data_IF_058442650663
#
_entry.id   IF_058442650663
#
_cell.length_a   1.000
_cell.length_b   1.000
_cell.length_c   1.000
_cell.angle_alpha   90.00
_cell.angle_beta   90.00
_cell.angle_gamma   90.00
#
_symmetry.space_group_name_H-M   'P 1'
#
loop_
_entity.id
_entity.type
_entity.pdbx_description
1 polymer ?
#
# COMPACT_ATOMS: atom_id res chain seq x y z
N UNK A 1 63.20 29.19 15.78
CA UNK A 1 64.36 28.77 16.73
C UNK A 1 64.90 28.00 16.72
N UNK A 2 66.01 28.44 16.27
CA UNK A 2 67.48 27.89 16.11
C UNK A 2 68.18 27.00 17.12
N UNK A 3 68.04 25.88 16.98
CA UNK A 3 68.92 24.97 17.39
C UNK A 3 70.12 24.15 17.14
N UNK A 4 71.21 25.22 17.56
CA UNK A 4 72.69 25.14 17.48
C UNK A 4 72.66 23.44 18.42
N UNK A 5 73.79 22.67 17.42
CA UNK A 5 74.03 21.44 17.63
C UNK A 5 75.02 21.53 17.98
N UNK A 6 75.68 20.71 19.14
CA UNK A 6 77.01 20.71 20.03
C UNK A 6 78.17 20.42 18.45
N UNK A 7 79.31 20.92 18.81
CA UNK A 7 80.70 20.95 18.20
C UNK A 7 80.73 19.34 18.61
N UNK A 8 81.02 18.46 17.64
CA UNK A 8 81.63 17.02 17.98
C UNK A 8 83.62 17.45 17.82
N UNK A 9 84.08 17.11 18.87
CA UNK A 9 85.72 17.16 19.19
C UNK A 9 86.10 16.47 17.88
N UNK A 10 86.79 17.46 17.19
CA UNK A 10 87.74 16.27 16.00
C UNK A 10 88.99 15.81 16.68
N UNK A 11 89.42 14.30 16.54
CA UNK A 11 90.09 13.71 17.03
C UNK A 11 91.73 14.13 16.46
N UNK A 12 92.78 14.54 17.75
CA UNK A 12 94.01 14.96 16.77
C UNK A 12 95.00 14.33 16.01
N UNK A 13 95.26 14.94 15.14
CA UNK A 13 96.55 14.29 14.10
C UNK A 13 97.32 13.34 14.37
N UNK A 14 96.58 12.54 13.06
CA UNK A 14 97.47 11.32 12.81
C UNK A 14 97.05 10.03 11.78
N UNK A 15 95.71 10.18 11.21
CA UNK A 15 95.06 9.32 10.23
C UNK A 15 94.06 10.07 9.44
N UNK A 16 94.93 9.53 8.00
CA UNK A 16 94.14 10.14 6.99
C UNK A 16 92.33 9.72 7.10
N UNK A 17 91.50 10.13 7.64
CA UNK A 17 90.39 9.72 7.49
C UNK A 17 89.72 9.60 6.03
N UNK A 18 89.82 8.58 5.34
CA UNK A 18 89.33 8.45 3.86
C UNK A 18 87.77 9.79 4.12
N UNK A 19 88.28 10.67 2.96
CA UNK A 19 86.99 11.45 2.78
C UNK A 19 85.89 10.57 1.97
N UNK A 20 86.47 9.77 1.69
CA UNK A 20 84.88 8.91 1.24
C UNK A 20 84.25 8.16 2.22
N UNK A 21 84.43 7.96 3.32
CA UNK A 21 84.50 7.45 4.75
C UNK A 21 83.24 8.44 5.12
N UNK A 22 83.77 9.54 5.29
CA UNK A 22 83.05 10.67 6.09
C UNK A 22 82.13 11.29 5.11
N UNK A 23 82.51 11.35 3.58
CA UNK A 23 81.11 11.30 2.78
C UNK A 23 79.95 10.91 2.61
N UNK A 24 80.43 9.43 2.67
CA UNK A 24 79.09 8.19 2.92
C UNK A 24 78.61 8.72 4.30
N UNK A 25 79.27 8.98 5.46
CA UNK A 25 78.56 9.08 6.63
C UNK A 25 77.61 10.42 7.02
N UNK A 26 78.13 10.99 6.30
CA UNK A 26 77.17 12.29 5.84
C UNK A 26 76.14 12.32 5.10
N UNK A 27 76.15 11.56 4.26
CA UNK A 27 74.65 11.11 3.22
C UNK A 27 73.77 10.20 4.46
N UNK A 28 74.73 9.42 4.83
CA UNK A 28 73.43 8.36 5.32
C UNK A 28 72.73 9.24 6.77
N UNK A 29 73.24 10.10 7.23
CA UNK A 29 72.80 11.11 8.42
C UNK A 29 71.79 11.57 7.87
N UNK A 30 72.15 12.70 6.21
CA UNK A 30 71.04 13.76 5.54
C UNK A 30 70.00 12.18 5.70
N UNK A 31 69.79 11.23 4.81
CA UNK A 31 68.93 10.18 4.79
C UNK A 31 67.73 10.20 5.63
N UNK A 32 69.05 9.59 7.18
CA UNK A 32 68.15 9.58 8.20
C UNK A 32 67.41 10.79 8.73
N UNK A 33 67.83 12.21 8.43
CA UNK A 33 67.47 13.19 8.96
C UNK A 33 66.17 13.68 8.15
N UNK A 34 66.21 13.19 6.75
CA UNK A 34 65.12 13.35 5.62
C UNK A 34 63.89 12.64 6.15
N UNK A 35 64.02 11.36 6.37
CA UNK A 35 63.22 10.17 6.89
C UNK A 35 62.86 10.31 8.01
N UNK A 36 63.50 11.09 9.07
CA UNK A 36 62.73 11.74 10.21
C UNK A 36 61.96 13.06 10.16
N UNK A 37 62.23 13.33 9.32
CA UNK A 37 61.44 14.83 9.32
C UNK A 37 59.98 14.25 8.36
N UNK A 38 60.13 13.35 7.39
CA UNK A 38 59.14 13.12 6.43
C UNK A 38 58.24 12.48 7.07
N UNK A 39 58.64 11.64 8.48
CA UNK A 39 57.60 10.82 9.53
C UNK A 39 57.14 11.47 10.36
N UNK A 40 57.75 12.58 10.58
CA UNK A 40 57.02 13.80 12.07
C UNK A 40 56.54 14.59 11.23
N UNK A 41 56.41 15.13 9.77
CA UNK A 41 55.63 15.70 9.14
C UNK A 41 54.26 14.89 8.62
N UNK A 42 54.57 13.91 8.01
CA UNK A 42 53.37 13.07 8.35
C UNK A 42 52.84 12.62 9.62
N UNK A 43 53.32 12.40 10.92
CA UNK A 43 52.49 12.35 11.68
C UNK A 43 52.07 13.86 12.18
N UNK A 44 52.10 14.51 12.00
CA UNK A 44 51.73 15.82 12.20
C UNK A 44 50.20 16.46 11.41
N UNK A 45 50.33 15.48 10.38
CA UNK A 45 49.53 16.09 8.98
C UNK A 45 48.73 14.82 9.23
N UNK A 46 48.64 13.70 10.13
CA UNK A 46 47.51 12.74 10.51
C UNK A 46 47.00 13.01 11.31
N UNK A 47 47.52 13.84 12.36
CA UNK A 47 46.73 14.20 13.65
C UNK A 47 45.46 15.12 13.51
N UNK A 48 45.37 15.88 12.94
CA UNK A 48 44.16 16.38 12.60
C UNK A 48 43.36 15.26 12.27
N UNK A 49 43.21 14.16 11.09
CA UNK A 49 42.53 13.34 10.46
C UNK A 49 42.04 12.53 12.00
N UNK A 50 42.79 11.73 12.66
CA UNK A 50 42.87 11.40 13.86
C UNK A 50 41.70 11.76 15.07
N UNK A 51 42.07 13.37 14.79
CA UNK A 51 40.87 13.97 16.10
C UNK A 51 39.54 14.16 15.62
N UNK A 52 39.63 14.26 14.19
CA UNK A 52 38.34 14.23 13.38
C UNK A 52 37.61 12.99 13.50
N UNK A 53 38.05 11.96 12.94
CA UNK A 53 37.57 10.91 13.57
C UNK A 53 37.10 10.36 15.15
N UNK A 54 37.99 10.34 15.87
CA UNK A 54 37.50 10.45 17.43
C UNK A 54 36.20 10.99 17.90
N UNK A 55 36.13 12.62 17.41
CA UNK A 55 34.79 13.17 17.60
C UNK A 55 33.73 12.56 16.66
N UNK A 56 34.57 12.20 15.71
CA UNK A 56 32.88 11.35 15.29
C UNK A 56 32.10 10.03 15.67
N UNK A 57 33.19 9.75 16.38
CA UNK A 57 32.89 8.34 17.22
C UNK A 57 32.39 8.69 18.58
N UNK A 58 32.85 9.59 19.40
CA UNK A 58 32.24 10.18 20.58
C UNK A 58 30.62 10.57 19.88
N UNK A 59 30.62 11.66 19.26
CA UNK A 59 29.62 11.97 18.90
C UNK A 59 28.22 10.98 18.39
N UNK A 60 29.31 10.41 17.33
CA UNK A 60 28.28 9.13 17.04
C UNK A 60 27.59 8.07 18.31
N UNK A 61 28.64 8.10 19.48
CA UNK A 61 28.10 7.39 20.26
C UNK A 61 27.11 7.53 20.90
N UNK A 62 26.92 9.05 21.41
CA UNK A 62 26.26 9.95 21.85
C UNK A 62 24.66 9.99 21.10
N UNK A 63 24.73 9.62 19.76
CA UNK A 63 23.69 9.73 18.68
C UNK A 63 23.12 8.42 19.08
N UNK A 64 23.70 7.07 19.02
CA UNK A 64 23.11 6.22 19.12
C UNK A 64 22.56 5.76 20.72
N UNK A 65 23.37 6.42 21.63
CA UNK A 65 22.40 6.09 22.93
C UNK A 65 21.14 7.17 23.32
N UNK A 66 21.27 8.46 22.74
CA UNK A 66 20.02 9.28 22.31
C UNK A 66 18.53 9.31 21.53
N UNK A 67 19.74 9.01 19.97
CA UNK A 67 17.97 8.87 18.84
C UNK A 67 17.57 7.73 19.43
N UNK A 68 17.63 6.41 20.13
CA UNK A 68 16.15 5.66 20.20
C UNK A 68 15.29 6.10 21.24
N UNK A 69 15.74 6.78 22.08
CA UNK A 69 14.91 6.76 23.56
C UNK A 69 13.94 8.14 22.69
N UNK A 70 13.69 9.01 22.25
CA UNK A 70 12.36 9.26 21.73
C UNK A 70 11.66 8.15 20.85
N UNK A 71 12.21 7.77 20.31
CA UNK A 71 11.42 6.30 19.31
C UNK A 71 10.82 5.58 19.98
N UNK A 72 11.60 4.89 21.27
CA UNK A 72 11.15 4.14 22.10
C UNK A 72 10.32 4.66 23.29
N UNK A 73 10.17 5.67 23.54
CA UNK A 73 9.07 6.31 24.48
C UNK A 73 7.77 6.72 23.08
N UNK A 74 8.08 6.95 22.31
CA UNK A 74 6.70 6.83 21.36
C UNK A 74 5.91 5.69 20.79
N UNK A 75 6.64 4.60 20.75
CA UNK A 75 6.26 3.12 20.29
C UNK A 75 5.99 2.94 21.52
N UNK A 76 6.25 2.77 22.57
CA UNK A 76 5.51 2.38 23.64
C UNK A 76 4.19 2.82 23.98
N UNK A 77 4.13 3.98 23.42
CA UNK A 77 2.73 4.58 23.93
C UNK A 77 1.57 3.70 23.05
N UNK A 78 2.07 3.29 22.48
CA UNK A 78 1.30 2.24 20.81
C UNK A 78 1.47 0.94 21.40
N UNK A 79 0.04 0.35 20.94
CA UNK A 79 -0.45 -0.91 21.39
C UNK A 79 0.98 -1.90 20.64
N UNK A 80 2.01 -2.07 20.25
CA UNK A 80 2.51 -2.58 19.28
C UNK A 80 3.35 -3.50 20.39
N UNK A 81 3.70 -4.52 19.55
CA UNK A 81 4.34 -5.97 20.71
C UNK A 81 5.91 -5.55 20.90
N UNK A 82 5.77 -5.66 22.56
CA UNK A 82 7.36 -5.30 22.45
C UNK A 82 8.72 -6.19 22.07
N UNK A 83 8.30 -7.05 21.52
CA UNK A 83 9.33 -7.80 20.34
C UNK A 83 9.78 -7.10 19.42
N UNK A 84 8.88 -6.52 18.50
CA UNK A 84 9.02 -5.75 17.11
C UNK A 84 9.48 -4.44 17.31
N UNK A 85 9.17 -3.50 18.65
CA UNK A 85 9.83 -2.74 19.17
C UNK A 85 11.42 -2.97 19.07
N UNK A 86 11.57 -3.89 19.61
CA UNK A 86 13.37 -4.78 19.59
C UNK A 86 14.21 -4.74 18.56
N UNK A 87 13.01 -4.90 17.58
CA UNK A 87 13.91 -5.19 16.41
C UNK A 87 14.02 -4.18 15.61
N UNK A 88 13.14 -3.07 15.20
CA UNK A 88 12.80 -1.74 14.73
C UNK A 88 14.31 -1.16 15.63
N UNK A 89 14.59 -1.10 17.02
CA UNK A 89 15.74 -0.74 17.77
C UNK A 89 17.06 -1.46 16.85
N UNK A 90 17.30 -2.51 17.31
CA UNK A 90 18.07 -3.15 16.82
C UNK A 90 18.65 -2.54 15.46
N UNK A 91 17.69 -2.40 14.43
CA UNK A 91 17.82 -1.99 13.24
C UNK A 91 17.96 -0.51 13.31
N UNK A 92 17.21 0.35 13.68
CA UNK A 92 18.24 1.68 13.47
C UNK A 92 19.57 1.97 14.34
N UNK A 93 20.16 0.85 15.26
CA UNK A 93 21.21 1.08 15.76
C UNK A 93 22.55 0.79 15.16
N UNK A 94 22.21 -0.40 14.39
CA UNK A 94 22.67 -0.97 13.25
C UNK A 94 23.28 -0.11 12.40
N UNK A 95 22.13 0.66 11.76
CA UNK A 95 22.36 1.64 10.71
C UNK A 95 23.12 2.99 10.74
N UNK A 96 22.37 3.33 12.05
CA UNK A 96 23.91 3.97 12.83
C UNK A 96 25.15 3.75 13.01
N UNK A 97 25.46 2.80 13.33
CA UNK A 97 27.04 2.09 13.60
C UNK A 97 27.81 1.92 12.11
N UNK A 98 26.83 1.37 11.25
CA UNK A 98 27.11 1.56 10.05
C UNK A 98 27.84 3.40 9.48
N UNK A 99 26.79 3.91 9.55
CA UNK A 99 27.11 5.33 9.10
C UNK A 99 28.28 5.99 10.09
N UNK A 100 28.48 6.04 11.02
CA UNK A 100 29.26 6.02 11.73
C UNK A 100 30.95 5.81 11.79
N UNK A 101 30.77 4.10 11.03
CA UNK A 101 31.92 3.80 10.71
C UNK A 101 32.68 3.91 9.24
N UNK A 102 31.46 4.74 8.33
CA UNK A 102 31.73 4.80 7.22
C UNK A 102 32.58 5.89 7.34
N UNK A 103 32.08 7.20 8.09
CA UNK A 103 31.95 8.46 8.38
C UNK A 103 33.55 8.70 9.04
N UNK A 104 33.76 7.52 10.08
CA UNK A 104 35.22 7.47 10.46
C UNK A 104 36.16 7.09 10.04
N UNK A 105 36.07 6.06 8.85
CA UNK A 105 37.01 5.58 8.08
C UNK A 105 37.33 6.34 6.60
N UNK A 106 36.57 7.59 6.44
CA UNK A 106 36.63 8.75 5.62
C UNK A 106 37.73 9.44 6.03
N UNK A 107 37.45 10.11 7.15
CA UNK A 107 38.56 10.94 8.20
C UNK A 107 40.23 10.32 8.34
N UNK A 108 40.19 9.19 8.09
CA UNK A 108 40.83 8.47 8.36
C UNK A 108 41.82 8.15 6.70
N UNK A 109 41.28 8.86 6.23
CA UNK A 109 41.61 8.70 4.83
C UNK A 109 41.68 7.40 4.00
N UNK A 110 41.21 6.66 4.44
CA UNK A 110 40.26 4.95 3.87
C UNK A 110 39.13 5.10 2.96
N UNK A 111 39.78 4.70 1.75
CA UNK A 111 38.31 5.22 0.20
C UNK A 111 37.61 4.44 0.70
N UNK A 112 36.70 4.83 1.10
CA UNK A 112 34.81 4.54 1.32
C UNK A 112 34.10 4.10 -0.54
N UNK A 113 34.33 4.94 -0.95
CA UNK A 113 33.87 4.79 -2.36
C UNK A 113 33.09 3.41 -2.71
N UNK A 114 34.12 2.59 -2.77
CA UNK A 114 33.91 0.90 -2.58
C UNK A 114 32.78 0.64 -2.05
N UNK A 115 32.76 0.72 -0.70
CA UNK A 115 32.22 0.46 0.84
C UNK A 115 30.99 1.29 0.37
N UNK A 116 30.24 2.54 -0.04
CA UNK A 116 29.33 3.45 -0.33
C UNK A 116 28.43 2.97 -0.98
N UNK A 117 29.35 2.17 -2.52
CA UNK A 117 28.25 1.71 -3.51
C UNK A 117 27.89 -0.06 -2.92
N UNK A 118 28.49 -0.78 -2.86
CA UNK A 118 27.76 -1.65 -1.67
C UNK A 118 26.32 -1.45 -0.72
N UNK A 119 27.04 -0.67 0.08
CA UNK A 119 25.80 -0.23 1.08
C UNK A 119 24.36 0.43 0.36
N UNK A 120 25.08 0.85 -1.00
CA UNK A 120 23.83 1.52 -1.71
C UNK A 120 23.07 1.00 -2.68
N UNK A 121 23.76 -0.38 -3.17
CA UNK A 121 23.14 -1.42 -3.88
C UNK A 121 22.11 -2.09 -2.47
N UNK A 122 22.99 -2.58 -1.26
CA UNK A 122 21.85 -3.13 -0.38
C UNK A 122 20.71 -2.07 -0.05
N UNK A 123 20.57 -0.81 0.18
CA UNK A 123 19.62 0.52 0.35
C UNK A 123 18.70 -0.33 -0.86
N UNK A 124 19.46 -0.08 -2.23
CA UNK A 124 18.28 -0.07 -2.80
C UNK A 124 17.45 -1.71 -3.21
N UNK A 125 18.18 -2.65 -2.61
CA UNK A 125 17.56 -3.83 -2.99
C UNK A 125 16.38 -3.80 -1.31
N UNK A 126 17.17 -3.26 -0.10
CA UNK A 126 15.92 -3.03 0.66
C UNK A 126 14.49 -2.31 0.63
N UNK A 127 15.17 -1.13 -0.24
CA UNK A 127 14.11 -0.51 -0.87
C UNK A 127 13.29 -1.24 -1.50
N UNK A 128 13.23 -1.82 -2.35
CA UNK A 128 12.04 -2.66 -3.21
C UNK A 128 11.97 -3.67 -2.55
N UNK A 129 12.23 -4.16 -1.38
CA UNK A 129 11.77 -5.53 -0.66
C UNK A 129 10.51 -4.68 0.14
N UNK A 130 10.84 -3.69 0.71
CA UNK A 130 9.52 -3.01 1.41
C UNK A 130 8.78 -2.28 1.01
N UNK A 131 8.67 -1.84 -0.37
CA UNK A 131 7.86 -1.08 -1.76
C UNK A 131 6.28 -0.91 -1.47
N UNK A 132 6.06 -1.84 -1.41
CA UNK A 132 4.67 -2.41 -0.90
C UNK A 132 3.97 -2.29 -0.37
N UNK A 133 4.74 -2.34 1.07
CA UNK A 133 4.53 -2.36 2.02
C UNK A 133 4.60 -0.58 1.97
N UNK A 134 5.34 0.25 1.53
CA UNK A 134 5.21 1.29 1.85
C UNK A 134 3.91 2.13 0.66
N UNK A 135 3.97 1.73 -0.07
CA UNK A 135 2.97 1.92 -0.92
C UNK A 135 1.42 1.70 -0.44
N UNK A 136 1.27 0.80 0.57
CA UNK A 136 0.07 0.39 1.29
C UNK A 136 -0.30 1.30 2.48
N UNK A 137 0.62 2.12 3.24
CA UNK A 137 0.70 2.82 4.14
C UNK A 137 0.48 4.06 3.69
N UNK A 138 1.01 4.71 2.02
CA UNK A 138 0.97 5.97 1.68
C UNK A 138 -0.81 6.24 1.42
N UNK A 139 -1.17 4.91 0.74
CA UNK A 139 -2.69 4.83 0.59
C UNK A 139 -3.28 4.62 1.21
N UNK A 140 -3.19 4.13 2.52
CA UNK A 140 -3.88 4.27 3.90
C UNK A 140 -3.83 6.09 4.81
N UNK A 141 -3.15 6.21 4.62
CA UNK A 141 -2.87 8.01 4.82
C UNK A 141 -3.60 8.41 3.61
N UNK A 142 -3.71 8.08 2.50
CA UNK A 142 -4.86 9.16 1.34
C UNK A 142 -6.24 9.35 1.56
N UNK A 143 -6.47 7.68 1.79
CA UNK A 143 -7.90 7.20 2.34
C UNK A 143 -8.64 7.93 3.47
N UNK A 144 -7.40 7.95 4.45
CA UNK A 144 -7.66 9.04 5.52
C UNK A 144 -8.30 10.15 5.30
N UNK A 145 -7.48 11.14 4.51
CA UNK A 145 -8.11 12.03 4.00
C UNK A 145 -9.42 12.37 2.73
N UNK A 146 -9.12 11.36 2.11
CA UNK A 146 -9.97 11.85 0.73
C UNK A 146 -11.02 11.25 1.08
N UNK A 147 -11.58 10.38 2.12
CA UNK A 147 -12.86 9.42 2.40
C UNK A 147 -13.49 9.07 1.65
N UNK A 148 -13.25 8.21 0.26
CA UNK A 148 -14.34 7.84 -0.76
C UNK A 148 -15.57 6.83 -0.25
N UNK A 149 -15.03 6.30 1.01
CA UNK A 149 -16.05 5.84 1.77
C UNK A 149 -15.56 5.85 3.42
N UNK A 150 -16.29 5.63 3.97
CA UNK A 150 -16.32 5.51 5.97
C UNK A 150 -16.38 4.03 6.48
N UNK A 151 -15.99 3.87 7.50
CA UNK A 151 -16.67 2.64 8.48
C UNK A 151 -17.98 2.55 8.39
N UNK A 152 -18.43 1.92 8.37
CA UNK A 152 -20.07 0.99 8.29
C UNK A 152 -20.65 1.33 6.80
N UNK A 153 -19.84 1.95 5.66
CA UNK A 153 -20.20 1.74 4.19
C UNK A 153 -20.66 0.36 3.89
N UNK A 154 -21.26 0.03 3.31
CA UNK A 154 -21.31 -1.04 1.88
C UNK A 154 -20.62 -0.64 1.23
N UNK A 155 -19.25 -1.59 0.82
CA UNK A 155 -18.25 -1.06 -0.55
C UNK A 155 -18.59 -2.15 -1.20
N UNK A 156 -18.03 -2.27 -2.76
CA UNK A 156 -17.75 -3.32 -3.78
C UNK A 156 -16.79 -2.83 -4.37
N UNK A 157 -15.38 -3.90 -4.24
CA UNK A 157 -13.84 -3.71 -5.20
C UNK A 157 -13.98 -4.73 -5.76
N UNK A 158 -13.86 -4.94 -6.95
CA UNK A 158 -13.70 -6.05 -8.11
C UNK A 158 -15.05 -7.11 -7.89
N UNK A 159 -14.59 -8.23 -7.33
CA UNK A 159 -15.02 -9.15 -6.87
C UNK A 159 -15.63 -9.20 -5.16
N UNK A 160 -14.92 -8.41 -4.51
CA UNK A 160 -14.85 -8.56 -2.92
C UNK A 160 -16.30 -7.26 -2.49
N UNK A 161 -17.09 -8.06 -1.57
CA UNK A 161 -18.32 -6.61 -1.30
C UNK A 161 -18.62 -6.84 -0.17
N UNK A 162 -18.36 -5.72 0.82
CA UNK A 162 -18.98 -6.13 2.36
C UNK A 162 -18.60 -4.49 3.10
N UNK A 163 -19.31 -4.52 4.53
CA UNK A 163 -18.94 -3.31 5.17
C UNK A 163 -17.72 -3.32 5.81
N UNK A 164 -17.21 -1.84 5.44
CA UNK A 164 -16.13 -1.33 5.58
C UNK A 164 -16.37 -1.52 7.35
N UNK A 165 -15.40 -1.98 8.58
CA UNK A 165 -15.20 -2.43 9.99
C UNK A 165 -14.49 -1.22 9.96
N UNK A 166 -13.08 -1.08 9.25
CA UNK A 166 -11.95 -0.43 9.95
C UNK A 166 -10.86 -0.06 8.78
N UNK A 167 -10.52 1.04 9.02
CA UNK A 167 -9.47 1.53 7.85
C UNK A 167 -8.57 1.12 8.52
N UNK A 168 -7.02 0.60 8.62
CA UNK A 168 -6.30 0.26 9.18
C UNK A 168 -4.69 1.17 8.48
N UNK A 169 -3.67 1.40 8.59
CA UNK A 169 -2.48 1.85 7.93
C UNK A 169 -1.96 1.52 6.57
N UNK A 170 -2.06 -0.42 6.45
CA UNK A 170 -1.75 -0.52 5.67
C UNK A 170 -3.07 -1.29 4.79
N UNK A 171 -3.86 -1.70 5.67
CA UNK A 171 -5.20 -2.80 4.83
C UNK A 171 -6.35 -1.84 5.74
N UNK A 172 -7.88 -2.39 4.75
CA UNK A 172 -8.80 -1.78 5.22
C UNK A 172 -9.82 -3.46 5.37
N UNK A 173 -10.47 -3.54 6.42
CA UNK A 173 -11.27 -4.69 6.99
C UNK A 173 -12.39 -4.45 6.16
N UNK A 174 -13.06 -5.28 5.42
CA UNK A 174 -14.39 -5.67 5.30
C UNK A 174 -15.33 -6.59 5.82
N UNK A 175 -16.54 -6.63 6.44
CA UNK A 175 -17.37 -7.57 6.88
C UNK A 175 -18.15 -7.74 6.14
N UNK A 176 -18.15 -9.57 5.36
CA UNK A 176 -19.27 -9.71 4.18
C UNK A 176 -21.02 -10.10 5.23
N UNK A 177 -21.94 -9.72 4.60
CA UNK A 177 -23.29 -10.27 5.06
C UNK A 177 -23.14 -11.66 5.96
N UNK A 178 -22.35 -12.62 5.38
CA UNK A 178 -22.40 -14.29 5.84
C UNK A 178 -21.27 -13.77 7.17
N UNK A 179 -21.15 -12.70 7.59
CA UNK A 179 -19.85 -12.28 9.08
C UNK A 179 -18.71 -13.06 8.78
N UNK A 180 -17.84 -12.97 7.60
CA UNK A 180 -17.22 -13.38 7.04
C UNK A 180 -16.19 -11.81 7.33
N UNK A 181 -14.76 -12.20 7.27
CA UNK A 181 -13.98 -10.99 7.43
C UNK A 181 -12.87 -10.69 6.25
N UNK A 182 -12.81 -10.08 5.79
CA UNK A 182 -11.78 -9.57 4.62
C UNK A 182 -10.98 -8.55 4.62
N UNK A 183 -9.14 -8.78 4.73
CA UNK A 183 -8.29 -7.73 4.87
C UNK A 183 -7.88 -7.22 3.43
N UNK A 184 -8.59 -6.21 2.99
CA UNK A 184 -7.61 -5.71 1.83
C UNK A 184 -6.78 -4.47 1.87
N UNK A 185 -5.72 -5.00 1.27
CA UNK A 185 -4.39 -4.03 0.94
C UNK A 185 -4.81 -2.66 0.63
N UNK A 186 -4.79 -1.32 1.20
CA UNK A 186 -5.07 -0.23 0.47
C UNK A 186 -5.02 0.40 -0.56
N UNK A 187 -3.58 -0.05 -0.97
CA UNK A 187 -3.28 -0.33 -2.14
C UNK A 187 -4.17 -0.02 -3.51
N UNK A 188 -4.53 -1.34 -2.98
CA UNK A 188 -5.77 -2.20 -4.12
C UNK A 188 -7.08 -1.12 -3.50
N UNK A 189 -7.67 -0.80 -2.93
CA UNK A 189 -8.88 0.23 -2.57
C UNK A 189 -8.55 1.54 -3.59
N UNK A 190 -7.38 2.34 -3.73
CA UNK A 190 -7.21 3.44 -4.56
C UNK A 190 -6.64 3.27 -6.18
N UNK A 191 -6.57 1.69 -5.71
CA UNK A 191 -6.30 1.09 -7.82
C UNK A 191 -7.11 0.61 -8.70
N UNK A 192 -8.06 0.03 -7.95
CA UNK A 192 -8.88 -0.66 -8.82
C UNK A 192 -10.20 -0.09 -8.60
N UNK A 193 -11.14 -0.31 -9.42
CA UNK A 193 -12.87 0.71 -9.34
C UNK A 193 -13.35 0.48 -8.21
N UNK A 194 -13.78 1.11 -7.10
CA UNK A 194 -14.52 1.02 -5.76
C UNK A 194 -16.41 1.39 -6.18
N UNK A 195 -17.48 0.75 -6.14
CA UNK A 195 -18.94 0.98 -5.88
C UNK A 195 -19.07 1.16 -4.38
N UNK A 196 -19.10 2.47 -4.11
CA UNK A 196 -19.68 2.47 -2.27
C UNK A 196 -21.15 3.25 -2.58
N UNK A 197 -22.24 1.63 -2.30
CA UNK A 197 -23.65 1.45 -2.15
C UNK A 197 -24.30 2.79 -0.96
N UNK A 198 -23.65 2.86 -0.10
CA UNK A 198 -23.52 3.52 0.91
C UNK A 198 -23.72 5.55 0.60
N UNK A 199 -23.39 5.44 -0.40
CA UNK A 199 -22.83 6.98 -0.13
C UNK A 199 -23.75 8.08 -0.36
N UNK A 200 -24.75 7.53 -1.18
CA UNK A 200 -26.10 7.97 -0.69
C UNK A 200 -27.33 7.63 -0.10
N UNK A 201 -27.88 8.42 0.67
CA UNK A 201 -29.07 7.94 1.50
C UNK A 201 -30.13 6.82 0.96
N UNK A 202 -30.24 7.26 -0.57
CA UNK A 202 -31.56 6.68 -0.91
C UNK A 202 -30.77 6.09 -2.41
N UNK A 203 -31.22 4.72 -2.87
CA UNK A 203 -30.81 4.21 -4.32
C UNK A 203 -31.89 3.94 -4.91
N UNK A 204 -32.07 3.80 -6.30
CA UNK A 204 -32.82 3.26 -7.59
C UNK A 204 -32.52 1.99 -7.23
N UNK A 205 -33.57 0.87 -7.11
CA UNK A 205 -33.50 -0.22 -7.74
C UNK A 205 -35.02 -0.19 -8.64
N UNK A 206 -34.09 -1.06 -9.51
CA UNK A 206 -35.42 -1.89 -10.69
C UNK A 206 -35.52 -3.19 -10.57
N UNK A 207 -36.64 -3.39 -10.87
CA UNK A 207 -37.19 -4.58 -10.37
C UNK A 207 -37.98 -5.54 -11.43
N UNK A 208 -37.82 -6.21 -12.04
CA UNK A 208 -38.23 -7.18 -13.46
C UNK A 208 -39.16 -8.22 -12.98
N UNK A 209 -40.62 -7.69 -13.47
CA UNK A 209 -41.36 -9.23 -13.23
C UNK A 209 -42.01 -9.52 -14.54
N UNK A 210 -41.88 -10.57 -14.96
CA UNK A 210 -42.50 -11.10 -16.52
C UNK A 210 -44.06 -11.90 -16.12
N UNK A 211 -44.45 -11.42 -16.96
CA UNK A 211 -46.20 -11.84 -17.25
C UNK A 211 -45.70 -12.26 -19.02
N UNK A 212 -46.92 -13.66 -18.80
CA UNK A 212 -47.38 -14.24 -20.21
C UNK A 212 -47.63 -13.11 -21.35
N UNK A 213 -47.93 -13.48 -22.07
CA UNK A 213 -48.25 -12.87 -23.25
C UNK A 213 -49.55 -13.20 -23.53
N UNK A 214 -50.67 -14.27 -22.97
CA UNK A 214 -51.69 -14.14 -22.34
C UNK A 214 -52.50 -13.15 -21.39
N UNK A 215 -51.56 -12.75 -20.76
CA UNK A 215 -52.15 -11.60 -19.47
C UNK A 215 -52.16 -10.17 -20.14
N UNK A 216 -53.64 -9.23 -19.87
CA UNK A 216 -53.43 -7.84 -19.95
C UNK A 216 -52.64 -7.12 -19.43
N UNK A 217 -51.89 -6.72 -20.73
CA UNK A 217 -50.87 -5.87 -20.22
C UNK A 217 -50.73 -4.63 -19.43
N UNK A 218 -52.03 -4.01 -19.49
CA UNK A 218 -52.48 -2.43 -19.16
C UNK A 218 -52.94 -3.11 -17.35
N UNK A 219 -53.30 -3.97 -17.12
CA UNK A 219 -54.00 -4.68 -15.73
C UNK A 219 -53.13 -5.25 -14.99
N UNK A 220 -51.81 -5.62 -15.79
CA UNK A 220 -50.77 -6.02 -14.81
C UNK A 220 -49.93 -4.46 -14.41
N UNK A 221 -49.85 -3.74 -15.35
CA UNK A 221 -48.72 -3.01 -15.34
C UNK A 221 -49.68 -1.86 -14.34
N UNK A 222 -51.23 -1.55 -14.40
CA UNK A 222 -51.83 -0.80 -13.34
C UNK A 222 -51.85 -1.59 -11.72
N UNK A 223 -51.93 -2.49 -11.44
CA UNK A 223 -51.69 -3.20 -10.89
C UNK A 223 -49.90 -3.13 -9.54
N UNK A 224 -49.26 -3.36 -10.96
CA UNK A 224 -48.22 -3.20 -10.70
C UNK A 224 -47.51 -1.92 -9.83
N UNK A 225 -47.86 -0.54 -10.40
CA UNK A 225 -48.08 0.48 -9.94
C UNK A 225 -48.63 1.20 -8.94
N UNK A 226 -50.01 0.92 -9.05
CA UNK A 226 -50.44 1.19 -7.28
C UNK A 226 -49.76 0.21 -6.59
N UNK A 227 -49.70 -1.02 -6.79
CA UNK A 227 -48.77 -2.06 -5.43
C UNK A 227 -47.28 -0.47 -4.97
N UNK A 228 -46.44 -0.23 -5.98
CA UNK A 228 -45.11 0.16 -5.76
C UNK A 228 -45.72 1.58 -5.03
N UNK A 229 -46.74 2.50 -5.42
CA UNK A 229 -47.26 4.01 -4.68
C UNK A 229 -47.29 3.87 -3.63
N UNK A 230 -47.95 2.54 -3.38
CA UNK A 230 -48.46 2.27 -1.55
C UNK A 230 -47.84 2.12 -1.22
N UNK A 231 -46.60 1.47 -1.48
CA UNK A 231 -45.65 0.61 -0.68
C UNK A 231 -44.66 1.84 0.49
N UNK A 232 -45.31 1.42 1.69
CA UNK A 232 -44.11 2.92 2.23
C UNK A 232 -43.08 3.30 2.88
N UNK A 233 -42.42 1.82 2.28
CA UNK A 233 -40.51 2.25 1.42
C UNK A 233 -40.35 2.90 0.50
N UNK A 234 -41.28 2.67 -0.17
CA UNK A 234 -40.98 3.24 -1.36
C UNK A 234 -40.83 4.92 -1.17
N UNK A 235 -39.87 5.81 -1.84
CA UNK A 235 -39.87 6.90 -1.57
C UNK A 235 -40.41 7.93 -2.74
N UNK A 236 -40.93 9.21 -3.33
CA UNK A 236 -41.32 9.79 -4.61
C UNK A 236 -40.50 10.41 -4.79
N UNK A 237 -38.93 10.77 -4.02
CA UNK A 237 -38.28 11.62 -4.39
C UNK A 237 -36.73 10.62 -4.45
N UNK A 238 -35.88 10.83 -5.70
CA UNK A 238 -35.88 11.80 -6.37
C UNK A 238 -36.61 12.14 -7.63
N UNK A 239 -37.16 10.79 -7.55
CA UNK A 239 -38.25 10.48 -9.18
C UNK A 239 -39.47 9.59 -8.16
N UNK A 240 -40.66 10.02 -8.82
CA UNK A 240 -41.95 9.32 -8.76
C UNK A 240 -41.56 7.84 -9.06
N UNK A 241 -41.68 6.62 -7.91
CA UNK A 241 -41.97 4.82 -8.76
C UNK A 241 -42.71 5.14 -10.09
N UNK A 242 -42.20 4.52 -11.17
CA UNK A 242 -42.93 4.00 -12.01
C UNK A 242 -42.84 2.72 -12.76
N UNK A 243 -43.27 1.87 -13.51
CA UNK A 243 -43.73 1.25 -14.15
C UNK A 243 -43.76 1.11 -15.44
N UNK A 244 -42.47 0.51 -16.34
CA UNK A 244 -42.66 0.45 -17.83
C UNK A 244 -42.07 -0.80 -18.19
N UNK A 245 -42.69 -1.06 -19.45
CA UNK A 245 -42.19 -2.41 -20.39
C UNK A 245 -40.62 -2.47 -20.34
N UNK A 246 -40.10 -3.15 -20.19
CA UNK A 246 -38.70 -2.96 -21.16
C UNK A 246 -38.28 -3.70 -21.88
N UNK A 247 -38.83 -5.00 -22.01
CA UNK A 247 -38.54 -6.23 -23.19
C UNK A 247 -40.33 -7.18 -23.41
N UNK A 248 -39.69 -7.29 -24.70
CA UNK A 248 -40.44 -8.85 -25.33
C UNK A 248 -39.68 -10.15 -25.18
N UNK A 249 -39.52 -10.56 -24.18
CA UNK A 249 -38.77 -12.02 -23.95
C UNK A 249 -39.08 -13.10 -24.87
N UNK A 250 -38.13 -14.04 -24.81
CA UNK A 250 -38.81 -15.04 -25.26
C UNK A 250 -40.08 -15.86 -25.12
N UNK A 251 -40.14 -15.73 -23.80
CA UNK A 251 -41.94 -16.93 -23.06
C UNK A 251 -42.54 -15.61 -22.29
N UNK A 252 -41.96 -14.10 -22.38
CA UNK A 252 -42.50 -13.04 -21.38
C UNK A 252 -42.18 -11.97 -21.64
N UNK A 253 -42.90 -10.98 -20.98
CA UNK A 253 -43.42 -9.25 -21.08
C UNK A 253 -42.62 -9.07 -20.23
N UNK A 254 -41.87 -8.43 -20.35
CA UNK A 254 -40.94 -7.96 -18.75
C UNK A 254 -41.62 -6.68 -18.17
N UNK A 255 -41.92 -6.50 -17.23
CA UNK A 255 -42.38 -4.97 -16.90
C UNK A 255 -41.12 -4.82 -15.41
N UNK A 256 -40.61 -3.54 -15.73
CA UNK A 256 -39.53 -3.06 -14.23
C UNK A 256 -40.12 -2.20 -13.51
N UNK A 257 -40.05 -2.18 -12.35
CA UNK A 257 -41.12 -1.26 -11.47
C UNK A 257 -39.30 -0.37 -11.54
N UNK A 258 -39.25 1.00 -11.35
CA UNK A 258 -38.28 1.67 -11.29
C UNK A 258 -38.26 2.17 -9.71
N UNK A 259 -38.19 2.28 -8.89
CA UNK A 259 -38.75 2.99 -7.31
C UNK A 259 -37.23 3.55 -6.63
N UNK A 260 -37.75 4.24 -6.37
CA UNK A 260 -36.14 4.55 -5.17
C UNK A 260 -36.75 4.20 -3.65
N UNK A 261 -35.66 3.90 -2.71
CA UNK A 261 -36.27 3.76 -1.09
C UNK A 261 -34.75 3.79 -0.28
N UNK A 262 -34.56 4.28 0.78
CA UNK A 262 -33.64 4.03 1.57
C UNK A 262 -32.35 3.20 1.23
N UNK A 263 -31.12 3.31 1.38
CA UNK A 263 -30.02 2.98 0.99
C UNK A 263 -30.42 1.67 1.85
N UNK A 264 -30.70 1.74 3.24
CA UNK A 264 -30.53 0.80 4.48
C UNK A 264 -31.68 -0.73 4.30
N UNK A 265 -32.90 0.49 3.59
CA UNK A 265 -34.27 -0.45 2.77
C UNK A 265 -34.26 -1.43 1.70
N UNK A 266 -32.78 -1.34 1.18
CA UNK A 266 -32.88 -1.63 -0.30
C UNK A 266 -33.03 -2.75 -0.20
N UNK A 267 -32.25 -4.16 0.65
CA UNK A 267 -33.17 -5.68 0.56
C UNK A 267 -34.32 -5.75 1.21
N UNK A 268 -34.55 -5.31 2.44
CA UNK A 268 -36.27 -5.22 2.76
C UNK A 268 -37.20 -5.29 1.58
N UNK A 269 -36.90 -3.74 1.17
CA UNK A 269 -38.01 -3.45 -0.09
C UNK A 269 -37.91 -4.71 -1.17
N UNK A 270 -37.04 -4.97 -1.61
CA UNK A 270 -36.63 -6.20 -2.58
C UNK A 270 -37.20 -7.68 -2.37
N UNK A 271 -37.35 -7.58 -1.04
CA UNK A 271 -37.62 -9.27 -0.47
C UNK A 271 -39.19 -9.52 -0.35
N UNK A 272 -39.67 -8.20 -0.02
CA UNK A 272 -41.11 -7.93 0.69
C UNK A 272 -41.76 -7.82 -1.02
N UNK A 273 -41.37 -6.69 -1.85
CA UNK A 273 -42.48 -6.56 -3.10
C UNK A 273 -42.01 -8.02 -4.04
N UNK A 274 -41.14 -8.73 -4.08
CA UNK A 274 -41.44 -10.30 -4.52
C UNK A 274 -42.15 -10.92 -4.04
N UNK A 275 -42.01 -10.91 -2.39
CA UNK A 275 -43.74 -11.77 -2.19
C UNK A 275 -45.04 -11.07 -2.62
N UNK A 276 -45.44 -10.31 -2.79
CA UNK A 276 -46.35 -8.98 -2.64
C UNK A 276 -46.98 -9.55 -3.77
N UNK A 277 -45.98 -8.91 -4.88
CA UNK A 277 -46.24 -9.13 -6.69
C UNK A 277 -46.37 -10.61 -7.07
N UNK A 278 -46.20 -11.44 -6.36
CA UNK A 278 -46.50 -12.79 -6.80
C UNK A 278 -48.23 -12.94 -5.78
N UNK A 279 -47.79 -12.47 -4.84
CA UNK A 279 -49.54 -12.59 -4.25
C UNK A 279 -50.35 -11.84 -4.75
N UNK A 280 -50.16 -11.07 -5.66
CA UNK A 280 -50.66 -9.85 -6.18
C UNK A 280 -51.79 -9.97 -7.29
N UNK A 281 -50.53 -10.86 -8.69
CA UNK A 281 -50.59 -11.53 -9.38
C UNK A 281 -51.86 -12.98 -9.40
N UNK A 282 -51.34 -13.68 -8.76
CA UNK A 282 -52.33 -14.84 -8.43
C UNK A 282 -54.10 -14.59 -7.94
N UNK A 283 -53.71 -13.59 -7.46
CA UNK A 283 -55.45 -12.80 -6.47
C UNK A 283 -55.98 -12.50 -8.26
N UNK A 284 -54.84 -11.66 -8.78
CA UNK A 284 -56.11 -10.80 -10.23
C UNK A 284 -55.80 -11.65 -11.78
N UNK A 285 -55.22 -13.04 -11.62
CA UNK A 285 -55.38 -13.99 -12.63
C UNK A 285 -54.28 -13.46 -13.57
N UNK A 286 -53.01 -12.97 -13.03
CA UNK A 286 -51.93 -12.55 -13.92
C UNK A 286 -51.00 -13.97 -13.65
N UNK A 287 -51.00 -14.48 -14.88
CA UNK A 287 -49.67 -15.45 -15.09
C UNK A 287 -48.65 -15.04 -15.64
N UNK A 288 -47.39 -15.74 -14.76
CA UNK A 288 -46.15 -15.71 -14.81
C UNK A 288 -45.86 -16.61 -15.29
N UNK A 289 -45.14 -16.96 -16.85
CA UNK A 289 -45.30 -18.02 -17.77
C UNK A 289 -43.68 -18.67 -17.03
N UNK A 290 -43.73 -20.08 -17.51
CA UNK A 290 -42.91 -20.76 -17.57
C UNK A 290 -42.22 -20.71 -19.32
N UNK A 291 -41.30 -21.37 -19.45
CA UNK A 291 -40.96 -21.68 -20.61
C UNK A 291 -41.66 -21.99 -21.71
N UNK A 292 -41.83 -21.07 -22.52
CA UNK A 292 -42.60 -21.95 -23.80
C UNK A 292 -41.77 -22.46 -24.96
N UNK A 293 -42.18 -23.69 -25.47
CA UNK A 293 -41.68 -24.26 -26.93
C UNK A 293 -42.55 -24.75 -28.05
N UNK A 294 -42.73 -24.14 -29.17
CA UNK A 294 -43.14 -24.29 -30.22
C UNK A 294 -42.52 -25.77 -30.84
N UNK A 295 -43.36 -26.58 -30.74
CA UNK A 295 -42.94 -27.82 -31.16
C UNK A 295 -43.61 -28.40 -32.41
N UNK A 296 -42.83 -28.36 -33.42
CA UNK A 296 -43.69 -28.74 -34.32
C UNK A 296 -43.53 -30.25 -34.95
N UNK A 297 -44.37 -31.29 -34.71
CA UNK A 297 -44.39 -32.49 -35.23
C UNK A 297 -44.40 -32.97 -36.51
N UNK A 298 -43.21 -33.50 -37.43
CA UNK A 298 -42.84 -33.89 -38.26
C UNK A 298 -43.83 -35.11 -38.75
N UNK A 299 -44.48 -35.25 -39.42
CA UNK A 299 -44.68 -36.78 -39.69
C UNK A 299 -43.48 -37.51 -39.89
N UNK A 300 -43.53 -38.83 -39.74
CA UNK A 300 -42.45 -39.82 -40.39
C UNK A 300 -41.99 -40.39 -41.61
N UNK A 301 -43.14 -40.27 -42.59
CA UNK A 301 -42.82 -40.20 -43.47
C UNK A 301 -42.93 -38.47 -44.40
N UNK A 302 -42.56 -37.48 -43.67
CA UNK A 302 -42.08 -35.94 -45.13
C UNK A 302 -40.98 -36.37 -45.34
N UNK A 303 -40.92 -36.50 -46.59
CA UNK A 303 -38.92 -36.72 -46.71
C UNK A 303 -38.24 -35.45 -46.39
N UNK A 304 -37.14 -35.61 -46.48
CA UNK A 304 -36.63 -33.70 -45.69
C UNK A 304 -36.43 -32.99 -47.17
N UNK A 305 -37.32 -31.68 -47.40
CA UNK A 305 -36.98 -31.23 -48.73
C UNK A 305 -35.40 -31.30 -49.35
N UNK A 306 -35.58 -31.83 -50.72
CA UNK A 306 -34.19 -32.27 -51.90
C UNK A 306 -33.85 -30.39 -51.60
N UNK A 307 -32.57 -30.41 -50.91
CA UNK A 307 -32.29 -28.78 -51.40
C UNK A 307 -31.76 -28.52 -52.85
N UNK A 308 -32.30 -27.51 -52.86
CA UNK A 308 -31.55 -26.87 -53.92
C UNK A 308 -30.76 -26.07 -54.26
#
# INVERSE_FOLDING_TARGET
MSSRFPAFPLPAEGGTVNESVVERITMSMEHLYAAWNSFTAGLLAFLPHLLQAVLILVIGLLAVRILPKPVNAMLRRTSIDPVAIKYVQRVIKISLWVLIAVMALDKLGIPVTSLLTVLAAVGAAVALAIRDNLANLASGVVLLFTKPFKAGDYIEIGDLGGTVTEIELMQTYLDTPGNTRIAVPNTKMMTETLVNYSAHDCRRQDMVFSISYENDLLQAKALLTELVESHPLVLKEPAPPRVVVTEYAASSINLTAQLWCSSSEYWNLRFDLNEKVKALFDQNGIVIPYNQLDVHLCPPDAAPPKGE
#
